data_IF_724728070730
#
_entry.id   IF_724728070730
#
_cell.length_a   1.000
_cell.length_b   1.000
_cell.length_c   1.000
_cell.angle_alpha   90.00
_cell.angle_beta   90.00
_cell.angle_gamma   90.00
#
_symmetry.space_group_name_H-M   'P 1'
#
loop_
_entity.id
_entity.type
_entity.pdbx_description
1 polymer ?
#
# COMPACT_ATOMS: atom_id res chain seq x y z
N UNK A 1 -15.39 -1.82 -5.23
CA UNK A 1 -13.73 -1.57 -4.51
C UNK A 1 -13.45 -0.76 -5.37
N UNK A 2 -13.04 -1.03 -6.83
CA UNK A 2 -12.29 0.70 -7.45
C UNK A 2 -12.98 1.51 -8.27
N UNK A 3 -14.60 1.45 -8.27
CA UNK A 3 -14.77 2.43 -9.02
C UNK A 3 -14.78 3.56 -8.09
N UNK A 4 -14.96 4.70 -8.54
CA UNK A 4 -14.87 6.28 -8.29
C UNK A 4 -16.51 6.06 -7.37
N UNK A 5 -16.26 6.35 -6.37
CA UNK A 5 -16.94 6.63 -5.04
C UNK A 5 -17.30 8.25 -5.18
N UNK A 6 -18.41 9.06 -4.57
CA UNK A 6 -18.95 10.14 -4.16
C UNK A 6 -17.46 11.46 -3.82
N UNK A 7 -16.82 10.61 -2.57
CA UNK A 7 -15.74 10.98 -1.52
C UNK A 7 -14.51 10.90 -2.23
N UNK A 8 -14.05 10.15 -3.27
CA UNK A 8 -13.15 9.72 -4.07
C UNK A 8 -12.55 10.76 -4.91
N UNK A 9 -11.09 11.03 -4.53
CA UNK A 9 -10.43 12.50 -5.15
C UNK A 9 -9.15 11.87 -5.48
N UNK A 10 -8.97 10.58 -5.94
CA UNK A 10 -7.74 10.12 -6.36
C UNK A 10 -8.11 9.03 -6.85
N UNK A 11 -8.19 8.73 -8.37
CA UNK A 11 -8.23 7.13 -8.47
C UNK A 11 -7.40 6.69 -9.83
N UNK A 12 -6.34 5.89 -9.71
CA UNK A 12 -6.02 5.17 -10.92
C UNK A 12 -4.80 3.96 -11.09
N UNK A 13 -4.66 3.46 -11.92
CA UNK A 13 -3.90 2.14 -12.03
C UNK A 13 -2.77 2.42 -11.75
N UNK A 14 -1.90 1.58 -10.91
CA UNK A 14 -0.71 2.10 -9.98
C UNK A 14 0.36 0.93 -10.79
N UNK A 15 1.52 1.39 -10.97
CA UNK A 15 2.59 0.54 -11.05
C UNK A 15 3.29 -0.02 -9.83
N UNK A 16 3.48 -1.32 -9.52
CA UNK A 16 3.87 -1.87 -8.66
C UNK A 16 5.52 -2.51 -8.73
N UNK A 17 6.73 -2.35 -8.12
CA UNK A 17 7.98 -3.07 -8.39
C UNK A 17 7.95 -5.19 -8.06
N UNK A 18 7.09 -4.96 -7.94
CA UNK A 18 6.97 -7.35 -7.92
C UNK A 18 5.62 -7.54 -8.33
N UNK A 19 5.52 -9.10 -8.65
CA UNK A 19 4.64 -9.57 -9.47
C UNK A 19 4.74 -10.98 -8.28
N UNK A 20 3.67 -11.29 -8.00
CA UNK A 20 3.02 -12.60 -7.63
C UNK A 20 3.76 -12.58 -6.10
N UNK A 21 4.07 -11.98 -5.71
CA UNK A 21 4.93 -12.23 -4.04
C UNK A 21 5.74 -10.82 -3.67
N UNK A 22 6.24 -11.28 -2.84
CA UNK A 22 7.20 -9.99 -2.23
C UNK A 22 6.32 -8.88 -1.61
N UNK A 23 5.43 -8.84 -1.17
CA UNK A 23 4.47 -7.70 -0.45
C UNK A 23 5.69 -6.69 -0.24
N UNK A 24 6.73 -7.01 0.86
CA UNK A 24 7.55 -5.90 1.73
C UNK A 24 8.41 -5.70 0.52
N UNK A 25 8.70 -5.97 -1.22
CA UNK A 25 8.95 -4.54 -1.75
C UNK A 25 7.66 -3.37 -2.10
N UNK A 26 6.82 -3.99 -2.03
CA UNK A 26 5.77 -2.89 -2.48
C UNK A 26 5.51 -1.92 -1.03
N UNK A 27 5.02 -2.64 0.30
CA UNK A 27 5.88 -1.90 1.57
C UNK A 27 6.86 -0.91 1.03
N UNK A 28 7.99 -1.39 0.86
CA UNK A 28 9.13 -0.41 0.88
C UNK A 28 8.71 0.65 0.22
N UNK A 29 8.38 0.18 -1.55
CA UNK A 29 8.27 1.15 -2.31
C UNK A 29 7.48 2.56 -1.96
N UNK A 30 6.09 2.09 -1.21
CA UNK A 30 5.48 2.96 -0.96
C UNK A 30 5.38 4.12 0.61
N UNK A 31 6.43 3.12 1.56
CA UNK A 31 6.84 3.46 2.67
C UNK A 31 8.03 4.34 2.48
N UNK A 32 9.18 3.96 1.98
CA UNK A 32 10.10 4.56 1.10
C UNK A 32 10.06 5.56 0.31
N UNK A 33 9.01 5.55 -0.79
CA UNK A 33 8.62 6.40 -1.72
C UNK A 33 10.28 6.27 -2.88
N UNK A 34 10.69 5.48 -2.46
CA UNK A 34 11.44 4.80 -4.08
C UNK A 34 11.05 3.76 -4.74
N UNK A 35 11.47 3.29 -5.53
CA UNK A 35 11.49 1.55 -5.78
C UNK A 35 12.21 0.78 -5.38
N UNK A 36 11.88 -0.46 -5.12
CA UNK A 36 12.88 -1.48 -5.02
C UNK A 36 13.39 -1.99 -5.34
N UNK A 37 13.43 -2.12 -7.16
CA UNK A 37 14.42 -2.33 -8.37
C UNK A 37 15.32 -0.88 -8.02
N UNK A 38 15.49 0.05 -7.65
CA UNK A 38 16.87 1.28 -7.89
C UNK A 38 17.81 -0.11 -6.93
N UNK A 39 17.49 -0.79 -6.49
CA UNK A 39 18.40 -1.69 -5.08
C UNK A 39 18.80 -3.12 -5.79
N UNK A 40 18.45 -2.83 -7.47
CA UNK A 40 19.26 -4.23 -8.29
C UNK A 40 19.24 -5.53 -7.64
N UNK A 41 20.31 -6.13 -7.15
CA UNK A 41 20.49 -7.70 -6.33
C UNK A 41 20.00 -7.27 -5.10
N UNK A 42 19.55 -6.32 -4.26
CA UNK A 42 19.30 -6.50 -2.81
C UNK A 42 17.82 -5.92 -3.00
N UNK A 43 17.11 -5.73 -3.75
CA UNK A 43 15.68 -5.35 -4.43
C UNK A 43 14.84 -6.34 -3.15
N UNK A 44 14.99 -7.84 -3.09
CA UNK A 44 14.36 -8.99 -2.40
C UNK A 44 14.63 -8.51 -1.20
N UNK A 45 16.03 -7.99 -0.25
CA UNK A 45 15.94 -7.76 0.80
C UNK A 45 16.13 -6.56 1.16
N UNK A 46 15.47 -5.66 0.24
CA UNK A 46 15.45 -3.88 0.73
C UNK A 46 15.14 -3.87 2.65
N UNK A 47 14.20 -4.42 3.51
CA UNK A 47 14.12 -4.45 4.69
C UNK A 47 15.25 -4.55 5.70
N UNK A 48 16.47 -5.31 4.96
CA UNK A 48 17.32 -5.73 5.88
C UNK A 48 18.77 -5.17 5.56
N UNK A 49 18.85 -4.57 3.72
CA UNK A 49 19.77 -4.35 3.44
C UNK A 49 19.71 -2.43 3.27
N UNK A 50 18.30 -2.07 3.20
CA UNK A 50 18.58 -0.98 2.85
C UNK A 50 17.29 0.60 4.18
N UNK A 51 16.52 -0.51 4.35
CA UNK A 51 15.74 0.29 5.14
C UNK A 51 16.26 0.58 6.41
N UNK A 52 17.54 0.21 7.07
CA UNK A 52 18.14 0.77 8.22
C UNK A 52 19.14 2.37 7.83
N UNK A 53 19.19 2.29 6.03
CA UNK A 53 20.20 3.22 5.93
C UNK A 53 19.40 4.66 5.08
N UNK A 54 18.27 4.13 5.40
CA UNK A 54 16.91 5.66 4.45
C UNK A 54 16.98 6.78 6.16
N UNK A 55 17.35 7.64 5.22
CA UNK A 55 17.73 9.05 6.20
C UNK A 55 16.27 10.20 5.80
N UNK A 56 15.55 9.53 4.82
CA UNK A 56 14.29 10.25 4.55
C UNK A 56 13.28 9.12 4.01
N UNK A 57 11.50 9.89 3.63
CA UNK A 57 10.61 8.78 2.99
C UNK A 57 9.40 9.55 3.71
N UNK A 58 8.21 8.78 3.41
CA UNK A 58 7.06 9.21 3.72
C UNK A 58 6.72 9.44 5.12
N UNK A 59 6.96 8.43 5.87
CA UNK A 59 6.37 8.20 7.16
C UNK A 59 7.22 9.01 7.64
N UNK A 60 8.39 9.00 7.67
CA UNK A 60 9.07 10.55 8.44
C UNK A 60 8.91 11.72 8.20
N UNK A 61 8.31 11.76 6.90
CA UNK A 61 7.22 13.40 6.73
C UNK A 61 6.19 13.08 7.51
N UNK A 62 5.39 12.02 7.95
CA UNK A 62 4.26 12.21 8.33
C UNK A 62 4.89 12.46 9.99
N UNK A 63 5.54 12.02 10.36
CA UNK A 63 6.37 12.17 11.40
C UNK A 63 6.78 13.86 12.04
N UNK A 64 7.12 14.30 10.93
CA UNK A 64 7.51 15.83 11.14
C UNK A 64 6.80 16.89 10.91
N UNK A 65 5.21 16.26 10.63
CA UNK A 65 3.71 16.83 10.25
C UNK A 65 3.33 16.69 11.88
N UNK A 66 3.97 15.94 13.23
CA UNK A 66 3.28 15.42 14.66
C UNK A 66 2.32 14.74 14.29
N UNK A 67 2.70 13.78 13.35
CA UNK A 67 1.68 12.45 13.24
C UNK A 67 2.70 11.41 14.14
N UNK A 68 1.16 10.58 14.64
CA UNK A 68 1.97 9.50 15.76
C UNK A 68 1.28 8.31 14.65
N UNK A 69 2.25 7.31 13.96
CA UNK A 69 2.56 6.57 13.06
C UNK A 69 2.26 5.51 13.49
N UNK A 70 1.36 4.40 13.22
CA UNK A 70 1.24 2.89 13.77
C UNK A 70 1.08 2.09 12.39
N UNK A 71 1.31 0.93 12.78
CA UNK A 71 1.76 -0.27 11.54
C UNK A 71 0.70 -1.25 11.81
N UNK A 72 0.18 -1.94 11.39
CA UNK A 72 -0.75 -3.03 11.93
C UNK A 72 -0.55 -3.93 10.72
N UNK A 73 0.43 -4.88 11.27
CA UNK A 73 0.74 -6.18 10.34
C UNK A 73 0.02 -7.65 11.22
N UNK A 74 -0.62 -8.75 10.47
CA UNK A 74 -1.13 -9.78 10.78
C UNK A 74 0.19 -10.55 10.72
N UNK A 75 1.57 -10.56 10.45
CA UNK A 75 2.32 -11.28 10.55
C UNK A 75 3.01 -10.73 12.08
N UNK A 76 4.23 -11.91 12.73
CA UNK A 76 5.23 -11.75 13.83
C UNK A 76 5.80 -10.94 13.43
N UNK A 77 6.28 -10.11 14.21
CA UNK A 77 7.27 -8.78 14.58
C UNK A 77 8.63 -9.34 13.64
N UNK A 78 9.14 -10.19 13.79
CA UNK A 78 10.19 -10.82 13.20
C UNK A 78 10.17 -10.82 11.74
N UNK A 79 8.65 -11.26 11.14
CA UNK A 79 8.21 -11.78 9.76
C UNK A 79 8.98 -11.19 8.92
N UNK A 80 10.13 -11.35 7.95
CA UNK A 80 10.67 -10.55 6.96
C UNK A 80 11.58 -9.34 7.22
N UNK A 81 11.83 -9.20 9.20
CA UNK A 81 12.27 -8.01 9.48
C UNK A 81 11.32 -6.89 9.46
N UNK A 82 10.00 -7.15 9.68
CA UNK A 82 8.97 -6.16 9.34
C UNK A 82 9.00 -5.08 10.75
N UNK A 83 9.16 -5.65 12.09
CA UNK A 83 9.53 -4.74 13.38
C UNK A 83 10.95 -3.64 12.98
N UNK A 84 11.80 -4.16 12.47
CA UNK A 84 13.32 -2.96 12.59
C UNK A 84 12.96 -2.58 11.12
N UNK A 85 12.49 -2.70 10.43
CA UNK A 85 11.93 -1.93 9.33
C UNK A 85 11.18 -0.99 9.52
N UNK A 86 10.14 -1.36 10.09
CA UNK A 86 8.82 0.00 10.44
C UNK A 86 9.59 0.65 11.52
N UNK A 87 10.23 0.84 12.38
CA UNK A 87 11.18 1.25 13.23
C UNK A 87 12.18 1.89 12.67
N UNK A 88 12.94 1.82 11.35
CA UNK A 88 13.26 2.41 10.90
C UNK A 88 13.10 3.26 9.83
N UNK A 89 11.84 2.98 9.35
CA UNK A 89 11.04 3.94 8.49
C UNK A 89 10.45 4.91 9.77
N UNK A 90 10.21 4.68 10.33
CA UNK A 90 9.98 6.10 11.89
C UNK A 90 8.71 5.68 12.40
N UNK A 91 8.13 4.71 11.95
CA UNK A 91 6.56 4.36 12.82
C UNK A 91 7.01 4.45 14.69
N UNK A 92 5.50 5.13 15.16
CA UNK A 92 6.18 5.05 16.74
C UNK A 92 5.69 3.74 17.28
N UNK A 93 4.75 2.93 16.73
CA UNK A 93 4.48 1.64 16.87
C UNK A 93 3.94 0.64 15.88
N UNK A 94 4.13 -0.94 16.17
CA UNK A 94 3.75 -1.66 15.57
C UNK A 94 2.91 -2.67 15.92
N UNK A 95 1.75 -2.88 15.44
CA UNK A 95 1.09 -3.53 16.70
C UNK A 95 1.14 -4.92 15.18
N UNK A 96 0.50 -6.04 16.02
CA UNK A 96 -0.73 -7.29 15.76
C UNK A 96 -2.08 -6.98 16.03
N UNK A 97 -2.89 -7.92 15.30
CA UNK A 97 -4.39 -8.06 15.91
C UNK A 97 -3.90 -8.95 17.05
N UNK A 98 -3.28 -9.36 17.63
CA UNK A 98 -3.28 -10.23 18.60
C UNK A 98 -2.69 -8.98 20.17
N UNK A 99 -2.27 -8.11 19.87
CA UNK A 99 -1.61 -6.93 20.58
C UNK A 99 -3.32 -5.95 20.86
N UNK A 100 -4.25 -6.37 20.23
CA UNK A 100 -5.45 -5.69 20.49
C UNK A 100 -6.69 -6.84 20.65
N UNK A 101 -6.02 -8.11 21.22
CA UNK A 101 -7.02 -9.17 21.71
C UNK A 101 -7.69 -10.24 20.53
N UNK A 102 -6.71 -10.31 19.32
CA UNK A 102 -7.17 -11.68 18.70
C UNK A 102 -6.94 -12.39 19.23
N UNK A 103 -7.91 -13.92 19.16
CA UNK A 103 -7.65 -15.24 19.73
C UNK A 103 -7.04 -15.73 19.51
N UNK A 104 -5.28 -15.39 19.04
CA UNK A 104 -4.34 -16.24 18.72
C UNK A 104 -3.00 -16.19 19.51
N UNK A 105 -2.30 -16.86 19.44
CA UNK A 105 -0.68 -16.62 20.17
C UNK A 105 -0.19 -15.44 19.61
N UNK A 106 0.92 -15.09 19.98
CA UNK A 106 1.37 -13.83 20.17
C UNK A 106 2.47 -14.04 18.29
N UNK A 107 2.67 -15.40 18.75
CA UNK A 107 3.93 -15.90 17.61
C UNK A 107 3.22 -16.51 16.79
N UNK A 108 2.01 -16.17 16.02
CA UNK A 108 1.68 -16.55 15.12
C UNK A 108 1.30 -15.80 13.90
N UNK A 109 1.74 -16.30 12.90
CA UNK A 109 1.28 -15.37 11.43
C UNK A 109 0.16 -15.95 11.55
N UNK A 110 -1.06 -15.09 11.29
CA UNK A 110 -2.36 -14.91 10.93
C UNK A 110 -2.50 -14.87 9.41
N UNK A 111 -2.44 -16.05 8.59
CA UNK A 111 -2.53 -16.20 7.62
C UNK A 111 -3.88 -16.36 7.01
N UNK A 112 -5.13 -16.23 7.26
CA UNK A 112 -6.38 -16.21 7.32
C UNK A 112 -7.58 -15.60 8.21
N UNK A 113 -7.23 -14.34 8.70
CA UNK A 113 -7.62 -13.21 9.30
C UNK A 113 -8.07 -12.82 8.18
N UNK A 114 -9.73 -12.25 8.31
CA UNK A 114 -10.56 -11.89 7.07
C UNK A 114 -10.11 -10.31 6.69
N UNK A 115 -10.42 -9.17 5.86
CA UNK A 115 -9.73 -8.23 5.82
C UNK A 115 -10.90 -7.00 6.81
N UNK A 116 -12.03 -7.98 6.75
CA UNK A 116 -13.23 -7.09 7.80
C UNK A 116 -12.52 -7.06 9.37
N UNK A 117 -11.74 -8.19 10.10
CA UNK A 117 -11.11 -8.28 11.02
C UNK A 117 -10.11 -7.54 10.96
N UNK A 118 -9.04 -7.19 10.25
CA UNK A 118 -8.19 -6.53 10.08
C UNK A 118 -8.40 -4.93 10.22
N UNK A 119 -9.59 -4.58 9.51
CA UNK A 119 -10.08 -3.13 9.65
C UNK A 119 -11.08 -2.58 10.72
N UNK A 120 -11.33 -4.00 11.41
CA UNK A 120 -12.13 -4.08 13.04
C UNK A 120 -10.81 -3.27 13.42
N UNK A 121 -9.84 -4.09 14.10
CA UNK A 121 -8.88 -3.65 14.37
C UNK A 121 -7.88 -2.31 13.74
N UNK A 122 -7.67 -1.81 12.82
CA UNK A 122 -7.77 -0.27 12.17
C UNK A 122 -8.15 0.71 13.34
N UNK A 123 -10.06 0.30 13.26
CA UNK A 123 -10.44 1.25 13.97
C UNK A 123 -10.29 1.30 15.27
N UNK A 124 -10.19 0.13 16.03
CA UNK A 124 -9.45 0.33 17.61
C UNK A 124 -8.45 0.83 17.62
N UNK A 125 -7.37 0.73 16.67
CA UNK A 125 -6.30 1.83 16.67
C UNK A 125 -6.52 3.40 16.78
N UNK A 126 -7.65 3.26 16.07
CA UNK A 126 -7.79 5.06 15.61
C UNK A 126 -8.95 5.74 16.71
N UNK A 127 -9.73 4.76 17.29
CA UNK A 127 -10.38 4.61 18.64
C UNK A 127 -9.54 4.74 19.89
N UNK A 128 -8.12 4.51 19.79
CA UNK A 128 -6.92 4.14 20.85
C UNK A 128 -7.45 3.16 21.91
N UNK A 129 -8.11 2.10 21.50
CA UNK A 129 -8.32 0.83 22.50
C UNK A 129 -7.08 0.24 22.92
N UNK A 130 -5.92 0.28 23.09
CA UNK A 130 -4.77 0.32 23.59
C UNK A 130 -4.03 0.76 24.42
N UNK A 131 -3.50 0.81 25.86
CA UNK A 131 -3.00 1.19 26.77
C UNK A 131 -1.40 2.33 26.11
N UNK A 132 -1.08 1.39 25.25
CA UNK A 132 0.03 2.49 24.76
C UNK A 132 -0.09 3.68 23.52
N UNK A 133 -1.85 3.62 23.48
CA UNK A 133 -2.64 4.74 22.68
C UNK A 133 -3.18 5.86 23.62
N UNK A 134 -3.26 5.72 24.65
CA UNK A 134 -4.54 6.24 25.31
C UNK A 134 -3.90 7.57 25.39
N UNK A 135 -3.26 8.03 25.75
CA UNK A 135 -1.76 9.07 25.76
C UNK A 135 -1.76 10.01 24.76
N UNK A 136 -1.72 9.62 23.11
CA UNK A 136 -1.85 9.78 22.24
C UNK A 136 -2.50 11.12 22.09
N UNK A 137 -2.23 12.31 21.33
CA UNK A 137 -3.60 13.25 21.24
C UNK A 137 -2.70 13.98 19.41
N UNK A 138 -2.03 13.34 18.92
CA UNK A 138 -1.28 13.98 17.69
C UNK A 138 -2.17 12.93 16.54
N UNK A 139 -2.80 14.22 15.00
CA UNK A 139 -3.47 13.03 14.28
C UNK A 139 -2.70 11.83 14.12
N UNK A 140 -3.26 11.20 13.53
CA UNK A 140 -2.62 9.13 13.15
C UNK A 140 -2.40 9.18 12.07
N UNK A 141 -1.48 8.28 11.57
CA UNK A 141 -1.49 7.52 10.37
C UNK A 141 -1.48 6.12 10.79
N UNK A 142 -2.29 5.09 10.21
CA UNK A 142 -2.23 3.94 10.35
C UNK A 142 -1.91 3.37 9.25
N UNK A 143 -1.01 2.54 8.95
CA UNK A 143 -0.84 1.61 7.60
C UNK A 143 -1.47 0.08 8.25
N UNK A 144 -2.17 -0.36 7.15
CA UNK A 144 -2.59 -1.74 7.42
C UNK A 144 -2.18 -2.17 6.21
N UNK A 145 -1.79 -4.06 6.55
CA UNK A 145 -1.18 -5.39 5.55
C UNK A 145 -2.55 -6.42 5.46
N UNK A 146 -3.42 -5.80 4.70
CA UNK A 146 -4.60 -7.66 4.76
C UNK A 146 -3.76 -8.60 4.20
N UNK A 147 -5.08 -9.82 4.34
CA UNK A 147 -3.97 -10.82 4.59
C UNK A 147 -5.16 -11.97 3.49
N UNK A 148 -6.16 -11.63 3.26
CA UNK A 148 -6.92 -12.73 3.33
C UNK A 148 -7.08 -13.09 1.77
N UNK A 149 -6.27 -12.30 0.90
CA UNK A 149 -6.61 -12.26 -0.28
C UNK A 149 -5.04 -12.75 -1.23
N UNK A 150 -4.53 -13.23 -0.06
CA UNK A 150 -3.28 -14.08 -0.33
C UNK A 150 -3.36 -15.80 -0.82
N UNK A 151 -2.54 -15.94 -1.97
CA UNK A 151 -2.73 -17.83 -2.06
C UNK A 151 -2.53 -18.31 -1.28
N UNK A 152 -2.89 -19.49 -1.55
CA UNK A 152 -3.48 -20.15 -3.00
C UNK A 152 -4.91 -20.24 -3.00
N UNK A 153 -5.34 -20.04 -3.97
CA UNK A 153 -6.65 -19.94 -4.53
C UNK A 153 -7.24 -21.64 -4.41
N UNK A 154 -8.65 -21.85 -3.88
CA UNK A 154 -9.36 -22.85 -4.27
C UNK A 154 -9.44 -23.59 -5.36
N UNK A 155 -8.79 -24.34 -5.63
CA UNK A 155 -9.48 -25.28 -7.00
C UNK A 155 -10.80 -25.83 -7.21
N UNK A 156 -11.61 -25.42 -6.44
CA UNK A 156 -12.74 -26.78 -6.16
C UNK A 156 -14.08 -25.35 -5.58
N UNK A 157 -13.78 -24.40 -6.22
CA UNK A 157 -14.90 -23.34 -5.91
C UNK A 157 -16.15 -22.97 -7.43
N UNK A 158 -16.90 -22.70 -7.48
CA UNK A 158 -17.96 -22.97 -8.46
C UNK A 158 -17.94 -21.54 -9.13
N UNK A 159 -18.27 -21.82 -10.52
CA UNK A 159 -18.32 -20.89 -11.53
C UNK A 159 -19.46 -19.72 -10.81
N UNK A 160 -19.56 -19.37 -9.72
CA UNK A 160 -20.87 -18.35 -9.50
C UNK A 160 -20.49 -17.03 -9.60
N UNK A 161 -19.18 -16.42 -10.62
CA UNK A 161 -19.01 -15.74 -11.31
C UNK A 161 -19.26 -15.29 -12.46
N UNK A 162 -19.77 -16.38 -13.22
CA UNK A 162 -20.21 -16.91 -14.70
C UNK A 162 -18.88 -16.31 -15.56
N UNK A 163 -17.80 -16.88 -15.30
CA UNK A 163 -16.76 -16.31 -15.89
C UNK A 163 -16.75 -17.34 -17.32
N UNK A 164 -17.27 -16.47 -18.44
CA UNK A 164 -16.82 -16.85 -19.80
C UNK A 164 -15.28 -16.82 -20.23
N UNK A 165 -14.27 -18.26 -19.57
CA UNK A 165 -13.43 -18.22 -20.38
C UNK A 165 -12.75 -19.50 -20.59
N UNK A 166 -13.20 -19.76 -21.74
CA UNK A 166 -13.30 -21.27 -22.64
C UNK A 166 -11.64 -21.61 -22.99
N UNK A 167 -10.90 -20.35 -22.76
CA UNK A 167 -9.59 -20.90 -22.87
C UNK A 167 -8.83 -21.29 -21.55
N UNK A 168 -9.36 -21.45 -20.72
CA UNK A 168 -8.91 -21.88 -19.01
C UNK A 168 -9.48 -23.02 -18.76
N UNK A 169 -8.55 -23.68 -18.35
CA UNK A 169 -9.06 -25.07 -17.53
C UNK A 169 -10.38 -24.89 -16.42
N UNK A 170 -10.76 -25.95 -15.85
CA UNK A 170 -11.51 -25.46 -14.65
C UNK A 170 -10.95 -25.40 -13.40
N UNK A 171 -10.06 -25.88 -13.54
CA UNK A 171 -9.13 -25.60 -11.66
C UNK A 171 -9.05 -23.52 -12.12
N UNK A 172 -8.29 -23.38 -13.02
CA UNK A 172 -7.88 -22.27 -13.12
C UNK A 172 -9.53 -21.11 -13.16
N UNK A 173 -10.61 -21.38 -13.62
CA UNK A 173 -11.87 -20.72 -13.60
C UNK A 173 -12.29 -20.65 -11.76
N UNK A 174 -12.27 -22.03 -10.90
CA UNK A 174 -12.43 -22.41 -9.78
C UNK A 174 -11.24 -20.95 -8.83
N UNK A 175 -10.07 -21.28 -9.35
CA UNK A 175 -9.05 -20.23 -8.94
C UNK A 175 -9.00 -19.15 -8.91
N UNK A 176 -9.90 -18.42 -9.85
CA UNK A 176 -10.11 -17.07 -10.45
C UNK A 176 -11.83 -16.52 -9.08
N UNK A 177 -12.48 -17.78 -9.30
CA UNK A 177 -14.22 -17.60 -8.66
C UNK A 177 -13.90 -17.56 -7.07
N UNK A 178 -12.56 -17.52 -6.45
CA UNK A 178 -12.29 -17.90 -5.17
C UNK A 178 -11.50 -16.47 -4.85
N UNK A 179 -10.44 -16.34 -6.20
CA UNK A 179 -9.69 -14.68 -5.83
C UNK A 179 -11.15 -13.61 -5.87
N UNK A 180 -11.89 -13.74 -6.98
CA UNK A 180 -12.97 -12.90 -7.24
C UNK A 180 -13.97 -12.55 -5.64
N UNK A 181 -13.58 -13.59 -5.07
CA UNK A 181 -14.75 -13.55 -4.19
C UNK A 181 -14.00 -12.97 -2.91
N UNK A 182 -13.04 -13.47 -2.80
CA UNK A 182 -11.92 -13.03 -1.89
C UNK A 182 -11.78 -11.05 -1.96
N UNK A 183 -11.67 -10.59 -3.53
CA UNK A 183 -11.95 -9.39 -3.73
C UNK A 183 -13.20 -8.47 -3.52
N UNK A 184 -14.24 -8.99 -3.71
CA UNK A 184 -15.59 -8.63 -3.24
C UNK A 184 -15.86 -8.83 -1.67
N UNK A 185 -15.06 -9.81 -1.18
CA UNK A 185 -15.13 -9.35 0.82
C UNK A 185 -14.35 -8.40 1.40
N UNK A 186 -13.16 -8.01 0.69
CA UNK A 186 -12.18 -7.38 0.76
C UNK A 186 -12.78 -5.48 0.55
N UNK A 187 -13.91 -5.91 -0.43
CA UNK A 187 -14.47 -4.39 -0.95
C UNK A 187 -15.74 -4.04 0.16
N UNK A 188 -16.32 -4.96 0.63
CA UNK A 188 -17.09 -4.95 1.63
C UNK A 188 -16.43 -4.34 3.63
N UNK A 189 -15.84 -4.95 3.45
CA UNK A 189 -14.50 -4.37 4.44
C UNK A 189 -14.16 -2.89 4.62
N UNK A 190 -13.80 -2.44 2.99
CA UNK A 190 -13.26 -0.81 2.65
C UNK A 190 -14.08 -0.21 2.90
N UNK A 191 -15.51 -0.43 2.35
CA UNK A 191 -16.39 0.32 2.64
C UNK A 191 -17.24 0.61 3.61
N UNK A 192 -17.29 -0.35 4.35
CA UNK A 192 -17.93 -0.24 6.07
C UNK A 192 -16.48 0.46 7.05
N UNK A 193 -15.56 0.27 6.65
CA UNK A 193 -14.85 0.70 7.18
C UNK A 193 -14.35 2.54 6.73
N UNK A 194 -14.98 2.80 5.62
CA UNK A 194 -15.21 4.22 4.91
C UNK A 194 -15.93 4.77 5.66
N UNK A 195 -16.93 4.25 5.84
CA UNK A 195 -18.62 4.54 6.21
C UNK A 195 -18.16 5.13 8.13
N UNK A 196 -17.36 4.30 8.49
CA UNK A 196 -16.78 4.22 10.12
C UNK A 196 -16.21 5.84 9.98
N UNK A 197 -15.08 5.82 8.58
CA UNK A 197 -14.07 6.82 9.07
C UNK A 197 -15.05 8.34 8.85
N UNK A 198 -16.30 8.45 8.04
CA UNK A 198 -17.27 9.45 8.11
C UNK A 198 -18.15 9.68 9.43
N UNK A 199 -18.32 8.49 10.19
CA UNK A 199 -18.98 8.60 11.04
C UNK A 199 -18.62 9.06 12.31
N UNK A 200 -17.11 9.16 12.17
CA UNK A 200 -15.77 9.74 13.45
C UNK A 200 -16.23 11.37 13.39
N UNK A 201 -16.75 11.94 12.48
CA UNK A 201 -16.93 13.54 12.49
C UNK A 201 -15.47 13.97 12.49
N UNK A 202 -14.41 13.09 11.76
CA UNK A 202 -12.78 13.95 11.75
C UNK A 202 -12.42 13.72 10.33
N UNK A 203 -11.61 14.98 9.83
CA UNK A 203 -10.96 14.55 8.80
C UNK A 203 -10.40 14.13 8.46
N UNK A 204 -10.33 13.32 7.44
CA UNK A 204 -9.69 12.01 7.16
C UNK A 204 -9.36 11.94 5.28
N UNK A 205 -7.87 10.94 5.49
CA UNK A 205 -7.85 10.42 4.08
C UNK A 205 -7.32 9.22 4.00
N UNK A 206 -8.28 8.29 3.20
CA UNK A 206 -7.74 6.87 3.17
C UNK A 206 -7.87 6.51 1.51
N UNK A 207 -6.27 5.85 1.63
CA UNK A 207 -5.96 5.09 0.80
C UNK A 207 -5.78 4.06 0.61
N UNK A 208 -5.78 3.29 -0.26
CA UNK A 208 -5.83 2.04 -0.58
C UNK A 208 -5.52 1.43 -1.63
N UNK A 209 -4.55 0.42 -1.88
CA UNK A 209 -3.78 0.01 -2.67
C UNK A 209 -3.72 -1.87 -3.34
N UNK A 210 -3.42 -2.29 -4.44
CA UNK A 210 -2.88 -3.65 -4.75
C UNK A 210 -1.40 -3.73 -4.68
N UNK A 211 -0.64 -4.34 -3.70
CA UNK A 211 0.67 -4.35 -3.86
C UNK A 211 1.04 -5.45 -5.00
N UNK A 212 0.52 -6.16 -5.73
CA UNK A 212 0.88 -6.92 -6.86
C UNK A 212 0.00 -7.76 -7.56
N UNK A 213 -0.01 -8.01 -8.68
CA UNK A 213 -0.84 -8.92 -9.08
C UNK A 213 -0.35 -9.96 -8.59
N UNK A 214 -1.26 -11.31 -9.10
CA UNK A 214 -0.97 -13.07 -8.47
C UNK A 214 -1.13 -13.50 -9.90
N UNK A 215 -0.34 -14.53 -9.84
CA UNK A 215 -0.03 -15.71 -11.13
C UNK A 215 -1.30 -16.78 -10.62
N UNK A 216 -1.16 -17.33 -11.47
CA UNK A 216 -2.46 -18.73 -11.75
C UNK A 216 -1.58 -19.52 -12.55
N UNK A 217 -1.27 -20.83 -11.85
CA UNK A 217 -0.71 -21.86 -12.05
C UNK A 217 -0.97 -22.14 -13.43
N UNK A 218 0.48 -22.58 -14.19
CA UNK A 218 0.35 -22.75 -15.75
C UNK A 218 -0.45 -22.09 -16.97
N UNK A 219 -0.93 -20.57 -16.73
CA UNK A 219 -1.96 -19.94 -17.34
C UNK A 219 -1.27 -18.89 -17.51
N UNK A 220 -1.63 -17.77 -18.32
CA UNK A 220 -1.80 -16.06 -18.32
C UNK A 220 -2.64 -15.81 -18.04
N UNK A 221 -3.32 -15.06 -17.11
CA UNK A 221 -4.91 -14.41 -17.63
C UNK A 221 -4.64 -13.05 -18.30
N UNK A 222 -5.34 -13.10 -19.21
CA UNK A 222 -5.61 -12.15 -19.91
C UNK A 222 -5.65 -10.66 -18.95
N UNK A 223 -4.73 -9.49 -18.79
CA UNK A 223 -4.95 -8.22 -18.01
C UNK A 223 -5.55 -7.53 -18.73
N UNK A 224 -6.69 -5.94 -17.91
CA UNK A 224 -7.57 -5.45 -19.17
C UNK A 224 -6.64 -4.19 -19.31
N UNK A 225 -5.70 -3.65 -18.98
CA UNK A 225 -5.05 -3.00 -19.34
C UNK A 225 -4.04 -3.64 -20.48
N UNK A 226 -3.54 -2.57 -21.70
CA UNK A 226 -2.81 -2.99 -22.54
C UNK A 226 -1.24 -2.02 -21.80
N UNK A 227 -0.79 -2.04 -20.90
CA UNK A 227 0.21 -1.50 -20.68
C UNK A 227 1.95 -2.31 -21.22
N UNK A 228 2.58 -1.87 -21.49
CA UNK A 228 3.78 -2.49 -21.53
C UNK A 228 4.34 -3.62 -20.88
N UNK A 229 3.66 -3.66 -19.28
CA UNK A 229 4.41 -4.85 -18.29
C UNK A 229 3.00 -4.82 -17.27
N UNK A 230 1.75 -5.26 -18.18
CA UNK A 230 0.83 -5.08 -17.78
C UNK A 230 0.66 -6.46 -16.05
N UNK A 231 1.47 -6.98 -15.54
CA UNK A 231 1.44 -7.91 -14.42
C UNK A 231 2.05 -7.37 -13.43
N UNK A 232 2.63 -5.92 -13.78
CA UNK A 232 2.83 -5.17 -12.89
C UNK A 232 2.27 -3.81 -12.64
N UNK A 233 0.82 -3.92 -12.67
CA UNK A 233 -0.07 -2.79 -12.92
C UNK A 233 -1.09 -3.43 -12.19
N UNK A 234 -1.66 -2.72 -10.50
CA UNK A 234 -2.66 -2.70 -9.78
C UNK A 234 -3.39 -1.80 -10.01
N UNK A 235 -3.76 -1.11 -8.76
CA UNK A 235 -4.48 -0.01 -8.38
C UNK A 235 -4.62 0.68 -7.10
N UNK A 236 -4.51 2.52 -7.25
CA UNK A 236 -4.21 3.09 -5.94
C UNK A 236 -6.03 3.41 -6.17
N UNK A 237 -6.53 4.16 -4.88
CA UNK A 237 -7.73 5.27 -4.84
C UNK A 237 -7.07 5.86 -3.11
N UNK A 238 -7.90 6.83 -3.14
CA UNK A 238 -7.58 7.92 -2.61
C UNK A 238 -9.45 8.26 -2.41
N UNK A 239 -9.77 8.25 -0.98
CA UNK A 239 -11.14 8.85 -0.36
C UNK A 239 -10.94 9.76 0.69
N UNK A 240 -11.72 11.00 0.44
CA UNK A 240 -11.25 12.02 1.48
C UNK A 240 -12.91 12.65 1.59
N UNK A 241 -12.71 13.39 2.93
CA UNK A 241 -13.90 14.11 3.47
C UNK A 241 -13.17 15.68 3.80
N UNK A 242 -11.70 15.52 3.37
CA UNK A 242 -11.08 17.21 3.79
C UNK A 242 -11.63 18.10 2.57
N UNK A 243 -11.91 18.92 2.59
CA UNK A 243 -12.84 19.96 1.62
C UNK A 243 -10.81 20.72 1.30
N UNK A 244 -10.98 20.51 0.15
CA UNK A 244 -9.22 21.13 0.07
C UNK A 244 -9.25 20.77 -1.65
N UNK A 245 -8.86 21.44 -2.38
CA UNK A 245 -8.82 21.25 -3.76
C UNK A 245 -7.61 20.74 -4.61
N UNK A 246 -7.50 19.06 -3.73
CA UNK A 246 -6.52 18.20 -4.64
C UNK A 246 -7.44 17.90 -5.59
N UNK A 247 -6.39 18.21 -6.88
CA UNK A 247 -7.03 18.02 -8.11
C UNK A 247 -6.08 16.95 -8.91
N UNK A 248 -6.47 15.68 -9.01
CA UNK A 248 -5.78 14.50 -9.79
C UNK A 248 -5.43 15.46 -11.09
N UNK A 249 -4.40 15.50 -11.34
CA UNK A 249 -3.93 15.89 -12.59
C UNK A 249 -3.04 14.54 -13.91
N UNK A 250 -2.84 13.14 -12.97
CA UNK A 250 -2.22 12.60 -13.58
C UNK A 250 -3.17 11.25 -13.60
N UNK A 251 -3.59 10.56 -14.76
CA UNK A 251 -4.06 9.16 -14.77
C UNK A 251 -3.31 7.57 -14.63
N UNK A 252 -2.29 7.61 -14.16
CA UNK A 252 -1.22 6.53 -14.05
C UNK A 252 -0.40 7.25 -12.53
N UNK A 253 0.01 6.04 -11.50
CA UNK A 253 1.00 6.47 -11.02
C UNK A 253 1.75 5.27 -10.18
N UNK A 254 2.86 5.61 -10.24
CA UNK A 254 4.01 4.63 -9.61
C UNK A 254 4.01 4.75 -7.84
N UNK A 255 3.89 3.10 -7.37
CA UNK A 255 3.76 3.80 -5.86
C UNK A 255 4.42 4.15 -5.52
N UNK A 256 5.96 4.61 -5.98
CA UNK A 256 6.37 5.51 -4.81
C UNK A 256 6.47 6.58 -4.69
N UNK A 257 5.21 7.60 -5.73
CA UNK A 257 4.51 8.11 -5.22
C UNK A 257 3.53 8.17 -4.77
N UNK A 258 3.00 7.02 -4.37
CA UNK A 258 1.44 7.24 -3.59
C UNK A 258 1.64 8.06 -2.39
N UNK A 259 2.63 7.75 -1.63
CA UNK A 259 2.49 8.93 -0.41
C UNK A 259 3.27 10.21 -0.30
N UNK A 260 3.46 10.82 -1.22
CA UNK A 260 3.18 11.99 -1.67
C UNK A 260 1.69 12.48 -2.76
N UNK A 261 1.15 11.33 -2.84
CA UNK A 261 -0.94 12.03 -3.02
C UNK A 261 -1.14 12.01 -1.61
N UNK A 262 -1.10 10.94 -0.97
CA UNK A 262 -1.84 11.35 0.10
C UNK A 262 -1.13 12.26 1.46
N UNK A 263 -0.59 12.41 1.13
CA UNK A 263 0.25 13.69 1.80
C UNK A 263 -0.79 15.46 1.46
N UNK A 264 -0.60 15.30 -0.51
CA UNK A 264 -1.17 16.73 -0.72
C UNK A 264 -2.89 16.61 -0.62
N UNK A 265 -3.23 15.33 -0.79
CA UNK A 265 -5.11 15.14 0.39
C UNK A 265 -5.00 15.74 1.23
N UNK A 266 -4.36 15.54 2.01
CA UNK A 266 -4.23 15.98 3.71
C UNK A 266 -3.94 16.97 3.67
N UNK A 267 -3.67 17.69 2.68
CA UNK A 267 -2.98 19.35 2.65
C UNK A 267 -1.50 19.45 3.32
N UNK A 268 -0.64 18.36 3.05
CA UNK A 268 0.23 18.30 3.94
C UNK A 268 1.47 19.17 2.92
N UNK A 269 2.64 19.71 3.17
CA UNK A 269 3.69 19.80 2.37
C UNK A 269 4.69 19.35 2.80
N UNK A 270 5.53 19.46 1.65
CA UNK A 270 7.12 18.41 2.29
C UNK A 270 7.63 19.18 2.81
N UNK A 271 8.57 17.96 4.08
CA UNK A 271 8.93 18.60 4.65
C UNK A 271 10.72 18.56 4.26
N UNK A 272 11.14 18.27 3.81
CA UNK A 272 12.67 17.63 3.11
C UNK A 272 12.61 17.84 1.99
N UNK A 273 13.75 17.52 1.28
CA UNK A 273 14.50 17.60 0.11
C UNK A 273 13.95 16.49 -0.44
N UNK A 274 13.90 15.17 0.04
CA UNK A 274 13.77 14.26 -1.11
C UNK A 274 11.79 13.94 -1.26
N UNK A 275 10.69 14.37 -0.49
CA UNK A 275 9.14 14.23 -0.54
C UNK A 275 9.08 15.61 -1.36
N UNK A 276 10.36 16.78 -1.40
CA UNK A 276 9.86 17.62 -2.78
C UNK A 276 10.03 17.67 -3.85
N UNK A 277 11.35 16.69 -3.71
CA UNK A 277 11.84 16.00 -5.38
C UNK A 277 10.46 15.30 -5.94
N UNK A 278 10.23 13.96 -5.18
CA UNK A 278 9.06 13.30 -5.37
C UNK A 278 7.90 13.39 -5.75
N UNK A 279 7.49 14.64 -5.29
CA UNK A 279 6.33 15.30 -5.48
C UNK A 279 6.66 16.06 -6.40
N UNK A 280 7.76 16.52 -7.08
CA UNK A 280 7.43 17.23 -8.34
C UNK A 280 8.23 16.54 -9.37
N UNK A 281 8.97 14.91 -9.27
CA UNK A 281 9.06 14.11 -10.19
C UNK A 281 8.00 13.77 -10.40
N UNK A 282 6.78 13.41 -9.80
CA UNK A 282 5.62 12.79 -10.12
C UNK A 282 4.39 13.53 -11.13
N UNK A 283 4.63 15.10 -10.86
CA UNK A 283 4.17 15.60 -11.82
C UNK A 283 4.94 15.69 -13.00
N UNK A 284 6.59 15.82 -13.28
CA UNK A 284 6.73 16.02 -14.61
C UNK A 284 6.60 14.80 -15.52
N UNK A 285 6.53 13.52 -14.76
CA UNK A 285 7.09 12.59 -15.11
C UNK A 285 5.20 11.61 -15.33
N UNK A 286 4.03 13.04 -15.28
CA UNK A 286 2.67 12.32 -15.13
C UNK A 286 2.11 10.94 -14.42
N UNK A 287 2.79 11.01 -13.39
CA UNK A 287 2.31 9.86 -12.44
C UNK A 287 3.08 8.92 -12.29
N UNK A 288 3.81 8.41 -13.58
CA UNK A 288 4.80 7.63 -13.53
C UNK A 288 6.50 7.32 -13.86
N UNK A 289 6.78 6.88 -12.74
CA UNK A 289 8.23 6.85 -12.52
C UNK A 289 9.22 6.28 -13.59
N UNK A 290 8.65 5.17 -13.38
CA UNK A 290 9.28 3.60 -14.57
C UNK A 290 9.08 3.85 -16.00
N UNK A 291 7.51 4.33 -15.65
CA UNK A 291 6.99 4.79 -17.20
C UNK A 291 7.59 6.04 -17.56
N UNK A 292 8.43 6.96 -17.41
CA UNK A 292 8.03 8.13 -17.61
C UNK A 292 8.69 8.27 -18.97
N UNK A 293 8.64 8.82 -20.22
CA UNK A 293 9.13 8.71 -21.36
C UNK A 293 10.44 9.19 -21.47
N UNK A 294 10.91 10.68 -20.81
CA UNK A 294 11.70 10.93 -20.41
C UNK A 294 12.75 10.57 -19.46
N UNK A 295 14.02 8.88 -20.06
CA UNK A 295 14.70 8.45 -19.30
C UNK A 295 16.01 9.69 -19.07
N UNK A 296 16.13 10.39 -19.71
CA UNK A 296 17.33 11.33 -19.19
C UNK A 296 16.98 12.13 -17.96
N UNK A 297 15.25 12.61 -17.97
CA UNK A 297 14.78 12.98 -16.64
C UNK A 297 14.59 12.22 -15.33
N UNK A 298 14.33 10.55 -15.78
CA UNK A 298 14.69 10.02 -14.37
C UNK A 298 15.72 9.25 -14.26
N UNK A 299 17.41 9.44 -14.98
CA UNK A 299 18.46 9.54 -14.76
C UNK A 299 18.82 10.57 -13.62
N UNK A 300 18.32 11.65 -13.76
CA UNK A 300 18.42 12.79 -13.21
C UNK A 300 18.38 13.13 -12.08
N UNK A 301 17.10 12.28 -11.60
CA UNK A 301 15.73 12.66 -10.72
C UNK A 301 17.00 11.48 -9.78
N UNK A 302 17.11 10.24 -10.32
CA UNK A 302 17.90 9.38 -9.09
C UNK A 302 19.11 9.62 -9.07
N UNK A 303 19.89 10.12 -9.25
CA UNK A 303 21.52 11.01 -9.43
C UNK A 303 21.28 11.80 -8.19
N UNK A 304 20.16 13.04 -7.82
CA UNK A 304 19.68 14.09 -6.98
C UNK A 304 19.58 13.30 -6.06
N UNK A 305 18.52 12.30 -5.98
CA UNK A 305 17.96 11.46 -4.91
C UNK A 305 19.44 10.77 -3.94
N UNK A 306 19.94 10.06 -4.68
CA UNK A 306 21.03 9.15 -4.15
C UNK A 306 22.77 9.88 -3.92
N UNK A 307 23.15 10.42 -5.13
CA UNK A 307 24.47 11.03 -4.84
C UNK A 307 24.78 12.64 -4.34
N UNK A 308 23.04 13.73 -4.42
CA UNK A 308 22.87 14.82 -3.48
C UNK A 308 22.16 14.80 -2.52
N UNK A 309 21.28 14.18 -2.40
CA UNK A 309 20.32 14.07 -1.13
C UNK A 309 21.02 12.87 -0.26
N UNK A 310 21.28 12.00 -0.71
CA UNK A 310 22.13 11.14 -0.18
C UNK A 310 21.00 10.29 0.73
N UNK A 311 19.64 9.79 0.41
CA UNK A 311 18.52 9.50 0.91
C UNK A 311 18.78 8.11 1.84
N UNK A 312 20.13 7.52 1.18
CA UNK A 312 20.68 5.97 2.09
C UNK A 312 22.02 6.04 1.81
N UNK A 313 22.21 5.99 3.04
CA UNK A 313 23.74 5.99 3.93
C UNK A 313 24.54 4.75 3.86
#
# INVERSE_FOLDING_TARGET
>A
MFGRQEDTVFSSPLRVHTFGGATWKSEFAFLAGVPSTDFGALASGVFYSVVPHLQTGFVRNLREHGYFCVALSPFTKGNYNAKAAYDHFGFNLMFQPQDLGYPAPMGKNLWHISSEEMMQYARMILEKRHPDLENVRQPMFVYVLTMKEHGPYRTDTDNVFDLDAPDLNAKTVSALNDYIGRIADLDKAVESFDRYLHERGKPFVFGYFGDHQVPFEGVSVRKKWDYAQPDYVTQFAVRSNIAGGFVQRQDFLDLAFAGGVLMEAAGLEAKDGFMRANMAMRGLCGGGLEDCPNRELVGNYRNYLYDVLKIAR
#
